data_IF_634631501948
#
_entry.id   IF_634631501948
#
_cell.length_a   1.000
_cell.length_b   1.000
_cell.length_c   1.000
_cell.angle_alpha   90.00
_cell.angle_beta   90.00
_cell.angle_gamma   90.00
#
_symmetry.space_group_name_H-M   'P 1'
#
loop_
_entity.id
_entity.type
_entity.pdbx_description
1 polymer ?
#
# COMPACT_ATOMS: atom_id res chain seq x y z
N UNK A 1 9.88 -7.96 -8.49
CA UNK A 1 8.84 -7.79 -6.84
C UNK A 1 8.51 -6.53 -8.19
N UNK A 2 7.15 -5.68 -7.89
CA UNK A 2 6.12 -4.99 -8.52
C UNK A 2 6.80 -3.80 -7.59
N UNK A 3 7.46 -3.73 -6.69
CA UNK A 3 7.49 -2.60 -5.35
C UNK A 3 8.37 -2.89 -4.45
N UNK A 4 9.80 -2.05 -4.93
CA UNK A 4 10.84 -2.41 -3.87
C UNK A 4 11.07 -1.08 -2.95
N UNK A 5 10.81 -1.46 -1.87
CA UNK A 5 11.12 -0.53 -0.62
C UNK A 5 11.74 -0.72 -0.24
N UNK A 6 13.26 0.11 0.20
CA UNK A 6 14.28 0.05 0.31
C UNK A 6 14.36 0.10 2.36
N UNK A 7 14.97 -0.72 2.78
CA UNK A 7 15.09 -1.00 4.21
C UNK A 7 15.95 0.37 4.82
N UNK A 8 16.58 0.58 4.00
CA UNK A 8 17.90 1.66 4.52
C UNK A 8 17.24 2.66 4.34
N UNK A 9 16.64 3.00 3.04
CA UNK A 9 15.25 4.54 3.26
C UNK A 9 14.39 4.56 4.32
N UNK A 10 13.87 3.54 4.44
CA UNK A 10 12.63 3.42 5.58
C UNK A 10 13.36 3.57 6.86
N UNK A 11 14.25 3.29 7.25
CA UNK A 11 14.89 3.01 8.37
C UNK A 11 15.14 4.61 8.39
N UNK A 12 16.04 5.25 7.34
CA UNK A 12 16.19 6.93 7.48
C UNK A 12 15.30 7.66 7.68
N UNK A 13 13.62 7.11 7.07
CA UNK A 13 12.57 7.69 7.33
C UNK A 13 11.90 7.86 8.07
N UNK A 14 12.13 6.86 9.25
CA UNK A 14 11.84 6.56 10.80
C UNK A 14 12.48 7.03 11.50
N UNK A 15 13.78 7.16 11.44
CA UNK A 15 14.59 8.22 12.24
C UNK A 15 14.17 9.57 12.33
N UNK A 16 13.62 10.22 11.14
CA UNK A 16 13.04 11.63 11.15
C UNK A 16 12.03 11.82 11.37
N UNK A 17 11.43 10.66 11.61
CA UNK A 17 9.53 10.59 11.95
C UNK A 17 9.68 11.50 13.66
N UNK A 18 8.24 11.93 13.72
CA UNK A 18 7.92 12.58 14.50
C UNK A 18 7.99 11.67 15.97
N UNK A 19 8.35 12.25 17.18
CA UNK A 19 8.47 11.66 18.56
C UNK A 19 6.89 10.45 18.95
N UNK A 20 5.94 11.11 18.57
CA UNK A 20 4.66 10.26 18.77
C UNK A 20 4.34 9.48 17.71
N UNK A 21 4.86 9.43 16.07
CA UNK A 21 4.55 8.39 15.14
C UNK A 21 5.90 7.60 15.85
N UNK A 22 6.67 7.92 15.98
CA UNK A 22 8.06 6.51 16.66
C UNK A 22 7.17 6.03 17.57
N UNK A 23 6.46 6.27 18.27
CA UNK A 23 5.63 5.86 19.83
C UNK A 23 4.48 4.58 19.11
N UNK A 24 4.07 5.32 18.45
CA UNK A 24 2.94 4.06 17.70
C UNK A 24 3.57 3.16 16.41
N UNK A 25 4.36 3.26 15.55
CA UNK A 25 5.48 2.39 15.01
C UNK A 25 6.11 1.37 15.89
N UNK A 26 6.60 1.65 17.19
CA UNK A 26 7.25 0.94 18.50
C UNK A 26 6.29 -0.04 19.04
N UNK A 27 4.89 0.50 18.95
CA UNK A 27 3.72 -0.39 19.83
C UNK A 27 3.56 -1.51 18.98
N UNK A 28 3.09 -0.96 17.43
CA UNK A 28 2.85 -1.69 16.66
C UNK A 28 3.68 -2.84 16.43
N UNK A 29 4.66 -2.87 15.87
CA UNK A 29 5.76 -3.77 16.30
C UNK A 29 5.85 -4.61 17.66
N UNK A 30 5.95 -3.59 18.56
CA UNK A 30 5.73 -4.71 19.99
C UNK A 30 4.78 -5.73 20.05
N UNK A 31 3.56 -4.71 19.54
CA UNK A 31 2.38 -6.06 19.77
C UNK A 31 2.38 -7.43 19.00
N UNK A 32 2.61 -7.30 17.85
CA UNK A 32 2.67 -8.32 16.32
C UNK A 32 4.12 -9.25 17.05
N UNK A 33 5.27 -8.73 17.38
CA UNK A 33 6.13 -9.61 18.56
C UNK A 33 6.12 -9.99 19.72
N UNK A 34 4.74 -9.70 20.13
CA UNK A 34 3.90 -10.03 21.47
C UNK A 34 3.23 -11.27 21.10
N UNK A 35 2.22 -11.16 19.89
CA UNK A 35 1.73 -11.92 19.31
C UNK A 35 1.87 -13.49 19.39
N UNK A 36 3.43 -13.18 18.47
CA UNK A 36 4.09 -14.44 17.80
C UNK A 36 4.86 -14.82 19.26
N UNK A 37 5.28 -14.34 20.23
CA UNK A 37 5.75 -14.76 21.45
C UNK A 37 4.92 -15.96 22.24
N UNK A 38 3.71 -15.41 21.94
CA UNK A 38 1.96 -15.73 23.11
C UNK A 38 1.75 -17.09 22.07
N UNK A 39 1.70 -17.45 20.92
CA UNK A 39 1.19 -18.39 20.24
C UNK A 39 2.82 -18.84 19.13
N UNK A 40 3.19 -19.63 19.97
CA UNK A 40 4.27 -20.53 19.60
C UNK A 40 3.89 -21.30 17.94
N UNK A 41 2.37 -21.98 18.45
CA UNK A 41 1.78 -22.40 17.04
C UNK A 41 1.86 -21.91 15.75
N UNK A 42 2.01 -20.50 15.35
CA UNK A 42 2.03 -19.47 14.61
C UNK A 42 3.30 -19.25 14.06
N UNK A 43 3.40 -19.72 12.61
CA UNK A 43 4.41 -19.99 12.00
C UNK A 43 4.32 -19.31 10.81
N UNK A 44 4.90 -17.58 11.09
CA UNK A 44 4.88 -16.62 9.38
C UNK A 44 6.41 -17.25 8.79
N UNK A 45 5.31 -17.07 7.44
CA UNK A 45 6.40 -17.83 6.31
C UNK A 45 7.50 -16.63 5.76
N UNK A 46 7.32 -15.56 6.36
CA UNK A 46 8.55 -14.80 5.72
C UNK A 46 9.15 -13.83 6.68
N UNK A 47 8.31 -12.93 7.63
CA UNK A 47 8.58 -12.00 9.32
C UNK A 47 8.39 -12.54 10.01
N UNK A 48 9.93 -13.15 11.00
CA UNK A 48 9.40 -13.66 12.39
C UNK A 48 9.30 -12.81 13.73
N UNK A 49 9.98 -11.61 12.97
CA UNK A 49 10.11 -10.53 13.54
C UNK A 49 9.77 -9.14 13.09
N UNK A 50 9.35 -8.33 13.69
CA UNK A 50 8.49 -7.15 13.21
C UNK A 50 9.54 -5.75 13.61
N UNK A 51 10.23 -5.11 12.88
CA UNK A 51 10.87 -3.80 13.40
C UNK A 51 10.05 -2.73 13.45
N UNK A 52 9.86 -1.48 13.98
CA UNK A 52 9.28 -0.02 14.02
C UNK A 52 9.39 0.00 12.84
N UNK A 53 10.46 0.45 12.23
CA UNK A 53 10.21 1.00 10.82
C UNK A 53 9.37 0.51 9.40
N UNK A 54 9.50 -1.14 9.54
CA UNK A 54 8.46 -1.55 8.84
C UNK A 54 6.84 -1.18 8.61
N UNK A 55 6.71 -0.69 10.11
CA UNK A 55 4.81 -0.24 9.61
C UNK A 55 4.96 0.93 8.45
N UNK A 56 6.44 1.55 7.83
CA UNK A 56 6.39 2.38 6.74
C UNK A 56 6.73 2.13 5.19
N UNK A 57 6.65 0.33 5.48
CA UNK A 57 6.28 -0.08 3.86
C UNK A 57 4.81 -0.41 3.32
N UNK A 58 3.84 -0.16 4.55
CA UNK A 58 2.98 -0.05 4.12
C UNK A 58 2.16 0.73 2.74
N UNK A 59 1.61 0.06 1.61
CA UNK A 59 1.41 1.56 0.50
C UNK A 59 -0.11 0.80 0.35
N UNK A 60 -0.82 1.97 0.68
CA UNK A 60 -2.21 1.48 0.17
C UNK A 60 -2.80 1.15 -0.83
N UNK A 61 -3.18 -0.53 -0.65
CA UNK A 61 -3.37 -1.04 -1.48
C UNK A 61 -4.55 -1.37 -2.24
N UNK A 62 -5.30 -0.36 -2.63
CA UNK A 62 -6.34 -0.35 -3.17
C UNK A 62 -5.65 0.68 -4.24
N UNK A 63 -5.33 2.24 -4.04
CA UNK A 63 -4.20 3.37 -4.67
C UNK A 63 -3.44 2.55 -5.44
N UNK A 64 -2.42 2.04 -4.69
CA UNK A 64 -1.24 1.16 -5.24
C UNK A 64 -1.35 0.05 -6.17
N UNK A 65 -2.31 -0.81 -5.81
CA UNK A 65 -2.97 -1.92 -6.55
C UNK A 65 -3.60 -1.28 -8.04
N UNK A 66 -4.11 0.00 -8.11
CA UNK A 66 -4.75 0.83 -9.12
C UNK A 66 -3.90 1.22 -10.19
N UNK A 67 -2.63 1.98 -9.20
CA UNK A 67 -1.78 2.91 -10.00
C UNK A 67 -0.69 2.35 -10.75
N UNK A 68 0.29 0.70 -9.59
CA UNK A 68 1.12 0.12 -9.44
C UNK A 68 1.13 -1.58 -10.50
N UNK A 69 0.05 -1.31 -11.34
CA UNK A 69 -0.37 -2.89 -11.60
C UNK A 69 0.38 -2.90 -12.58
N UNK A 70 1.86 -4.00 -12.47
CA UNK A 70 2.33 -4.74 -13.29
C UNK A 70 1.42 -6.01 -13.60
N UNK A 71 1.42 -5.94 -15.14
CA UNK A 71 1.03 -6.91 -15.99
C UNK A 71 1.95 -8.29 -16.23
N UNK A 72 1.76 -9.14 -15.43
CA UNK A 72 2.98 -10.09 -15.26
C UNK A 72 3.12 -10.52 -17.03
N UNK A 73 2.42 -10.87 -17.74
CA UNK A 73 1.96 -11.61 -18.76
C UNK A 73 2.94 -10.90 -19.98
N UNK A 74 3.13 -9.06 -19.69
CA UNK A 74 3.47 -8.37 -20.36
C UNK A 74 5.01 -8.35 -20.21
N UNK A 75 5.43 -8.42 -18.80
CA UNK A 75 7.09 -8.42 -18.02
C UNK A 75 7.28 -9.96 -19.10
N UNK A 76 7.01 -10.91 -18.66
CA UNK A 76 7.06 -12.31 -18.75
C UNK A 76 7.31 -12.08 -20.51
N UNK A 77 6.59 -11.31 -21.63
CA UNK A 77 7.17 -10.97 -22.94
C UNK A 77 7.90 -10.35 -23.17
N UNK A 78 8.30 -9.27 -22.02
CA UNK A 78 9.53 -8.24 -22.21
C UNK A 78 10.57 -9.37 -22.08
N UNK A 79 10.69 -10.28 -21.19
CA UNK A 79 12.04 -10.99 -20.94
C UNK A 79 12.11 -12.34 -21.61
N UNK A 80 11.04 -12.83 -21.97
CA UNK A 80 11.17 -13.80 -23.28
C UNK A 80 11.02 -13.64 -24.43
N UNK A 81 11.18 -12.16 -25.10
CA UNK A 81 11.01 -11.93 -26.32
C UNK A 81 9.71 -12.52 -26.94
N UNK A 82 8.54 -13.38 -26.47
CA UNK A 82 7.67 -13.80 -26.94
C UNK A 82 6.47 -12.91 -26.88
N UNK A 83 5.64 -12.68 -28.17
CA UNK A 83 4.50 -11.64 -28.39
C UNK A 83 3.71 -12.96 -27.59
N UNK A 84 3.42 -12.06 -26.24
CA UNK A 84 2.17 -13.36 -25.81
C UNK A 84 0.63 -13.15 -26.43
N UNK A 85 -0.30 -13.54 -27.02
CA UNK A 85 -1.82 -12.79 -27.28
C UNK A 85 -2.35 -13.10 -25.70
N UNK A 86 -2.58 -11.87 -25.28
CA UNK A 86 -3.28 -11.78 -24.20
C UNK A 86 -4.61 -12.85 -24.33
N UNK A 87 -4.33 -14.01 -23.54
CA UNK A 87 -5.37 -15.37 -23.11
C UNK A 87 -6.80 -14.68 -22.76
N UNK A 88 -7.76 -14.73 -23.01
CA UNK A 88 -8.94 -14.17 -22.70
C UNK A 88 -9.25 -14.83 -20.85
N UNK A 89 -8.37 -15.72 -20.47
CA UNK A 89 -8.57 -16.83 -19.05
C UNK A 89 -7.58 -16.15 -17.88
N UNK A 90 -6.84 -15.10 -18.11
CA UNK A 90 -6.24 -14.03 -17.05
C UNK A 90 -7.38 -12.97 -16.58
N UNK A 91 -8.27 -12.69 -17.17
CA UNK A 91 -9.48 -11.78 -16.98
C UNK A 91 -10.14 -12.42 -15.80
N UNK A 92 -10.07 -13.66 -15.98
CA UNK A 92 -10.81 -14.82 -15.08
C UNK A 92 -10.47 -15.54 -13.85
N UNK A 93 -9.60 -15.40 -13.75
CA UNK A 93 -8.74 -16.05 -12.07
C UNK A 93 -8.39 -15.42 -11.02
N UNK A 94 -8.65 -13.89 -10.92
CA UNK A 94 -8.40 -13.18 -10.20
C UNK A 94 -10.06 -12.43 -10.34
N UNK A 95 -10.40 -13.16 -8.76
CA UNK A 95 -11.44 -12.24 -7.91
C UNK A 95 -11.02 -10.64 -7.84
N UNK A 96 -11.86 -10.25 -9.15
CA UNK A 96 -11.94 -8.63 -9.53
C UNK A 96 -12.72 -8.17 -8.11
N UNK A 97 -11.86 -7.69 -7.26
CA UNK A 97 -12.20 -7.02 -5.96
C UNK A 97 -12.89 -5.83 -6.47
N UNK A 98 -14.23 -5.83 -5.60
CA UNK A 98 -14.90 -4.27 -6.28
C UNK A 98 -14.42 -3.37 -6.36
N UNK A 99 -14.63 -3.15 -7.64
CA UNK A 99 -13.17 -1.14 -7.61
C UNK A 99 -14.38 -0.34 -7.14
N UNK A 100 -13.86 0.78 -6.36
CA UNK A 100 -14.85 1.50 -6.07
C UNK A 100 -14.81 1.78 -3.96
N UNK A 101 -15.83 2.82 -3.78
CA UNK A 101 -16.45 2.84 -2.56
C UNK A 101 -17.42 3.49 -2.34
N UNK A 102 -18.79 3.50 -2.04
CA UNK A 102 -19.80 5.56 -1.46
C UNK A 102 -19.16 5.78 -0.51
N UNK A 103 -19.39 7.11 -0.46
CA UNK A 103 -20.22 7.44 0.88
C UNK A 103 -20.70 9.08 0.25
N UNK A 104 -21.57 9.01 1.54
CA UNK A 104 -22.51 10.04 1.60
C UNK A 104 -21.97 11.12 2.91
N UNK A 105 -21.79 12.19 2.93
CA UNK A 105 -21.88 13.16 3.98
C UNK A 105 -23.21 14.24 3.95
N UNK A 106 -23.98 14.31 4.95
CA UNK A 106 -24.88 14.97 4.81
C UNK A 106 -24.79 16.14 6.14
N UNK A 107 -25.03 17.37 5.54
CA UNK A 107 -24.84 18.39 6.89
C UNK A 107 -25.57 18.89 7.66
N UNK A 108 -25.45 19.22 8.86
CA UNK A 108 -25.99 19.36 9.89
C UNK A 108 -27.62 19.92 9.21
N UNK A 109 -27.39 20.85 8.69
CA UNK A 109 -28.79 22.03 8.20
C UNK A 109 -29.65 21.21 7.04
N UNK A 110 -29.35 19.84 6.98
CA UNK A 110 -29.86 18.64 6.02
C UNK A 110 -30.67 17.57 6.69
N UNK A 111 -30.14 17.50 8.25
CA UNK A 111 -30.29 16.70 8.58
C UNK A 111 -31.85 16.67 9.47
N UNK A 112 -32.50 16.24 10.20
CA UNK A 112 -33.97 16.08 10.84
C UNK A 112 -33.27 16.85 11.96
N UNK A 113 -32.03 15.86 12.82
CA UNK A 113 -31.84 16.36 14.13
C UNK A 113 -30.83 17.41 14.47
N UNK A 114 -29.79 17.97 13.88
CA UNK A 114 -29.24 18.80 13.53
C UNK A 114 -27.63 18.85 13.73
N UNK A 115 -27.83 17.08 13.58
CA UNK A 115 -26.13 16.50 13.48
C UNK A 115 -26.10 16.15 12.07
N UNK A 116 -24.48 16.54 12.01
CA UNK A 116 -24.06 15.61 10.61
C UNK A 116 -23.83 14.27 10.16
N UNK A 117 -24.51 13.73 9.47
CA UNK A 117 -24.31 12.07 8.89
C UNK A 117 -23.35 11.57 8.21
N UNK A 118 -22.86 10.76 8.20
CA UNK A 118 -21.68 10.07 7.17
C UNK A 118 -21.77 8.68 7.18
N UNK A 119 -22.23 8.14 5.75
CA UNK A 119 -22.17 6.51 5.37
C UNK A 119 -20.97 6.71 4.78
N UNK A 120 -20.17 5.46 5.27
CA UNK A 120 -18.96 4.96 4.58
C UNK A 120 -18.81 3.33 4.38
N UNK A 121 -18.96 3.16 2.78
CA UNK A 121 -19.01 1.58 2.60
C UNK A 121 -18.26 1.46 1.32
N UNK A 122 -17.29 1.32 1.87
CA UNK A 122 -15.80 0.50 1.06
C UNK A 122 -16.47 -0.72 0.54
N UNK A 123 -15.90 -0.79 -1.16
CA UNK A 123 -16.03 -1.69 -1.52
C UNK A 123 -14.70 -2.67 -1.57
N UNK A 124 -14.44 -3.55 -0.90
CA UNK A 124 -12.85 -3.45 -0.81
C UNK A 124 -13.01 -5.78 -0.28
N UNK A 125 -12.08 -6.43 -0.38
CA UNK A 125 -11.49 -7.57 -0.27
C UNK A 125 -12.21 -8.12 0.95
N UNK A 126 -13.17 -9.37 1.49
CA UNK A 126 -13.37 -9.31 2.81
C UNK A 126 -12.50 -9.39 3.81
N UNK A 127 -11.20 -10.32 2.90
CA UNK A 127 -9.92 -10.85 4.00
C UNK A 127 -8.80 -9.14 4.23
N UNK A 128 -9.40 -8.35 3.80
CA UNK A 128 -8.65 -7.02 3.59
C UNK A 128 -8.86 -5.71 4.97
N UNK A 129 -9.73 -5.94 5.62
CA UNK A 129 -10.42 -4.90 6.62
C UNK A 129 -10.67 -5.47 7.71
N UNK A 130 -10.60 -4.80 8.62
CA UNK A 130 -11.36 -5.23 9.87
C UNK A 130 -12.10 -3.91 10.71
N UNK A 131 -13.46 -4.20 11.00
CA UNK A 131 -13.67 -2.88 11.96
C UNK A 131 -13.39 -2.82 13.30
N UNK A 132 -13.11 -1.74 13.89
CA UNK A 132 -12.90 -1.64 15.32
C UNK A 132 -12.88 -0.29 16.01
N UNK A 133 -13.43 -0.34 17.35
CA UNK A 133 -13.12 1.07 17.85
C UNK A 133 -11.99 1.16 18.66
N UNK A 134 -11.43 2.22 18.67
CA UNK A 134 -9.76 2.80 18.95
C UNK A 134 -9.99 3.56 19.89
N UNK A 135 -9.62 3.53 21.60
CA UNK A 135 -9.57 4.64 22.55
C UNK A 135 -8.39 4.48 22.98
N UNK A 136 -8.07 5.90 23.61
CA UNK A 136 -7.00 5.87 24.57
C UNK A 136 -7.37 7.25 25.53
N UNK A 137 -6.35 7.00 26.73
CA UNK A 137 -6.57 8.10 28.04
C UNK A 137 -5.94 9.26 27.54
N UNK A 138 -5.37 9.40 25.93
CA UNK A 138 -4.83 10.89 25.39
C UNK A 138 -6.12 11.81 24.38
N UNK A 139 -7.13 11.14 24.37
CA UNK A 139 -8.00 11.38 23.72
C UNK A 139 -8.50 11.02 22.40
N UNK A 140 -7.87 9.95 22.10
CA UNK A 140 -8.49 9.14 21.08
C UNK A 140 -9.61 8.34 20.74
N UNK A 141 -10.26 8.37 20.70
CA UNK A 141 -11.89 7.86 20.40
C UNK A 141 -12.17 7.42 18.82
N UNK A 142 -12.33 6.57 18.40
CA UNK A 142 -12.47 6.79 16.74
C UNK A 142 -12.97 5.25 16.43
N UNK A 143 -14.06 4.84 15.89
CA UNK A 143 -14.72 4.18 14.57
C UNK A 143 -14.39 3.88 13.28
N UNK A 144 -14.15 2.90 12.97
CA UNK A 144 -14.25 2.27 11.60
C UNK A 144 -13.42 1.37 11.03
N UNK A 145 -12.75 1.07 9.80
CA UNK A 145 -12.16 -0.03 9.01
C UNK A 145 -10.67 0.28 9.35
N UNK A 146 -9.95 -0.63 9.59
CA UNK A 146 -8.66 -0.70 9.96
C UNK A 146 -7.99 -1.70 8.69
N UNK A 147 -6.69 -1.22 7.73
CA UNK A 147 -6.83 -2.04 6.91
C UNK A 147 -5.76 -3.09 8.03
N UNK A 148 -5.72 -4.42 7.51
CA UNK A 148 -4.83 -5.29 8.27
C UNK A 148 -3.13 -5.00 7.97
N UNK A 149 -2.71 -5.22 9.44
CA UNK A 149 -1.25 -4.45 10.06
C UNK A 149 -0.77 -2.86 9.91
N UNK A 150 -2.39 -2.50 9.73
CA UNK A 150 -1.90 -0.70 10.04
C UNK A 150 -2.25 -0.74 11.52
N UNK A 151 -2.21 0.43 12.21
CA UNK A 151 -2.39 0.86 13.26
C UNK A 151 -3.09 2.08 13.66
N UNK A 152 -4.31 2.53 12.91
CA UNK A 152 -4.74 3.38 12.77
C UNK A 152 -6.26 3.20 11.91
N UNK A 153 -7.32 3.98 12.13
CA UNK A 153 -8.57 3.54 11.40
C UNK A 153 -8.15 4.42 10.32
N UNK A 154 -8.15 3.69 9.06
CA UNK A 154 -8.42 4.32 7.82
C UNK A 154 -9.30 4.97 7.47
N UNK A 155 -10.48 4.30 7.39
CA UNK A 155 -11.64 4.98 6.79
C UNK A 155 -13.18 5.10 8.34
N UNK A 156 -13.21 6.36 8.69
CA UNK A 156 -14.08 5.88 9.80
C UNK A 156 -14.54 7.86 10.08
N UNK A 157 -14.97 7.34 11.91
CA UNK A 157 -15.24 8.76 12.71
C UNK A 157 -15.19 8.91 13.92
N UNK A 158 -15.09 9.85 14.36
CA UNK A 158 -15.22 10.13 16.06
C UNK A 158 -16.39 11.75 16.05
N UNK A 159 -15.70 12.03 17.52
CA UNK A 159 -16.92 13.03 18.21
C UNK A 159 -16.91 14.15 17.14
N UNK A 160 -15.61 14.73 16.18
CA UNK A 160 -15.44 15.91 15.67
C UNK A 160 -15.36 15.73 14.15
N UNK A 161 -14.85 14.50 13.60
CA UNK A 161 -14.87 14.51 12.36
C UNK A 161 -15.31 12.92 11.70
N UNK A 162 -15.30 12.91 10.36
CA UNK A 162 -15.92 11.97 9.53
C UNK A 162 -15.12 11.80 8.56
N UNK A 163 -14.60 10.67 8.16
CA UNK A 163 -13.12 10.49 6.60
C UNK A 163 -13.30 9.29 6.21
N UNK A 164 -13.47 9.43 4.79
CA UNK A 164 -13.38 8.60 4.01
C UNK A 164 -12.87 8.56 2.53
N UNK A 165 -12.38 7.63 2.08
CA UNK A 165 -11.88 7.62 0.27
C UNK A 165 -12.36 6.68 -0.50
N UNK A 166 -11.77 6.84 -1.75
CA UNK A 166 -12.94 5.85 -2.82
C UNK A 166 -11.77 6.31 -4.02
N UNK A 167 -11.45 5.12 -4.61
CA UNK A 167 -10.92 4.89 -5.37
C UNK A 167 -11.77 5.97 -6.77
N UNK A 168 -10.91 6.59 -7.40
CA UNK A 168 -11.75 7.87 -8.67
C UNK A 168 -11.28 7.36 -9.66
N UNK A 169 -11.92 7.65 -10.78
CA UNK A 169 -11.44 6.99 -12.22
C UNK A 169 -10.94 8.17 -13.23
N UNK A 170 -10.56 9.59 -12.21
CA UNK A 170 -9.95 10.69 -12.73
C UNK A 170 -8.90 10.39 -13.79
N UNK A 171 -7.94 10.81 -14.51
CA UNK A 171 -6.73 10.82 -15.57
C UNK A 171 -5.95 11.62 -14.63
N UNK A 172 -5.40 11.21 -13.56
CA UNK A 172 -4.69 11.82 -12.74
C UNK A 172 -2.72 11.05 -12.80
N UNK A 173 -3.12 10.06 -14.10
CA UNK A 173 -1.31 9.46 -14.10
C UNK A 173 -1.15 9.97 -16.05
N UNK A 174 0.02 9.93 -15.90
CA UNK A 174 0.64 9.93 -16.40
C UNK A 174 1.99 8.86 -17.20
N UNK A 175 1.70 8.05 -17.80
CA UNK A 175 2.80 7.15 -18.45
C UNK A 175 3.79 8.31 -19.54
N UNK A 176 5.08 8.07 -19.12
CA UNK A 176 5.76 8.78 -20.45
C UNK A 176 6.75 7.37 -20.89
N UNK A 177 6.77 7.30 -21.86
CA UNK A 177 7.92 6.38 -22.23
C UNK A 177 9.51 7.35 -22.86
N UNK A 178 10.18 6.54 -22.65
CA UNK A 178 11.54 7.15 -22.13
C UNK A 178 12.28 6.80 -23.15
N UNK A 179 13.27 7.46 -24.09
CA UNK A 179 13.92 7.09 -24.73
C UNK A 179 15.38 7.35 -24.39
N UNK A 180 15.83 5.98 -23.77
CA UNK A 180 17.29 5.24 -23.16
C UNK A 180 18.26 4.96 -24.50
N UNK A 181 19.45 5.37 -23.92
CA UNK A 181 20.83 5.44 -25.06
C UNK A 181 21.55 4.99 -23.49
N UNK A 182 22.83 4.21 -23.89
CA UNK A 182 24.18 3.71 -23.45
C UNK A 182 24.80 5.26 -23.36
N UNK A 183 25.54 5.45 -22.17
CA UNK A 183 26.42 6.24 -21.68
C UNK A 183 28.23 6.45 -21.95
N UNK A 184 28.29 4.71 -23.21
CA UNK A 184 29.30 4.57 -22.91
C UNK A 184 30.31 4.52 -21.74
N UNK A 185 30.31 4.26 -20.45
CA UNK A 185 30.88 4.34 -19.47
C UNK A 185 30.20 2.88 -18.51
N UNK A 186 29.25 1.83 -19.41
CA UNK A 186 28.32 1.29 -18.79
C UNK A 186 26.92 1.45 -17.88
N UNK A 187 27.00 2.65 -18.06
CA UNK A 187 25.52 3.42 -17.94
C UNK A 187 24.49 3.76 -18.57
N UNK A 188 23.36 4.50 -18.57
CA UNK A 188 22.28 4.73 -19.36
C UNK A 188 21.89 6.41 -18.75
N UNK A 189 21.52 6.80 -20.14
CA UNK A 189 20.81 8.25 -19.95
C UNK A 189 19.51 8.27 -20.84
N UNK A 190 18.57 9.26 -20.57
CA UNK A 190 17.48 9.78 -20.76
C UNK A 190 17.10 10.45 -21.10
N UNK A 191 16.40 11.13 -22.07
CA UNK A 191 16.00 13.00 -22.79
C UNK A 191 14.93 12.97 -21.81
N UNK A 192 15.34 14.32 -21.31
CA UNK A 192 14.35 15.09 -20.74
C UNK A 192 14.56 16.54 -21.15
N UNK A 193 13.37 16.95 -22.01
CA UNK A 193 13.22 18.14 -22.87
C UNK A 193 14.54 18.16 -23.62
N UNK A 194 15.23 19.43 -23.47
CA UNK A 194 16.78 19.33 -24.12
C UNK A 194 18.09 18.77 -23.46
N UNK A 195 17.75 18.38 -21.78
CA UNK A 195 18.76 17.93 -20.99
C UNK A 195 18.94 16.03 -21.48
N UNK A 196 20.49 15.40 -21.35
CA UNK A 196 20.34 14.24 -20.72
C UNK A 196 20.43 14.15 -20.04
N UNK A 197 20.32 13.12 -18.97
CA UNK A 197 20.27 12.83 -17.34
C UNK A 197 20.20 11.62 -17.29
N UNK A 198 21.26 11.18 -16.01
CA UNK A 198 21.78 9.85 -16.18
C UNK A 198 20.36 9.22 -15.37
N UNK A 199 20.53 7.74 -15.72
CA UNK A 199 19.60 6.85 -15.52
C UNK A 199 20.33 5.64 -14.23
N UNK A 200 19.59 6.11 -13.02
CA UNK A 200 20.11 5.62 -11.44
C UNK A 200 19.56 4.23 -11.55
N UNK A 201 20.28 3.42 -11.66
CA UNK A 201 20.33 1.75 -11.73
C UNK A 201 20.40 1.23 -10.35
N UNK A 202 20.08 0.36 -9.61
CA UNK A 202 20.10 -0.25 -8.34
C UNK A 202 19.78 -1.42 -9.00
N UNK A 203 20.61 -2.29 -8.08
CA UNK A 203 20.61 -4.25 -8.57
C UNK A 203 19.84 -3.97 -7.19
N UNK A 204 18.63 -5.09 -7.52
CA UNK A 204 18.81 -5.80 -6.09
C UNK A 204 18.46 -7.49 -6.57
N UNK A 205 18.91 -8.04 -5.19
CA UNK A 205 18.94 -9.07 -5.42
C UNK A 205 17.96 -9.92 -4.61
N UNK A 206 17.24 -10.76 -5.32
CA UNK A 206 15.97 -11.49 -4.99
C UNK A 206 16.55 -13.15 -4.73
N UNK A 207 16.53 -13.44 -3.24
CA UNK A 207 16.36 -14.77 -2.69
C UNK A 207 15.37 -15.67 -2.68
N UNK A 208 15.35 -16.19 -3.56
CA UNK A 208 13.86 -17.32 -3.61
C UNK A 208 14.53 -18.85 -3.15
N UNK A 209 13.35 -20.00 -3.05
CA UNK A 209 13.42 -21.30 -2.91
C UNK A 209 13.12 -21.69 -4.23
N UNK A 210 14.15 -22.70 -4.09
CA UNK A 210 13.95 -23.66 -5.59
C UNK A 210 13.15 -25.19 -4.84
N UNK A 211 12.21 -25.64 -5.98
CA UNK A 211 11.65 -26.60 -5.93
C UNK A 211 12.15 -28.10 -4.94
N UNK A 212 13.00 -28.00 -5.68
CA UNK A 212 14.08 -28.96 -4.79
C UNK A 212 14.71 -28.58 -2.93
N UNK A 213 14.45 -27.57 -2.66
CA UNK A 213 14.76 -27.00 -1.38
C UNK A 213 15.56 -26.58 -1.38
#
# INVERSE_FOLDING_TARGET
QRLWIDPVELQAQYAKSPAWLKKLMQAWAAGLNRYLADHPEVHPRVLTHFEPWMALSFSEGSIGGDIESVKLSQLEAFYTQRRIAMSADERGLVPREPLGSNGFAIAPSHSKDGHALLLINPHTSFFFRSELQMTSDEGLNAYGAVTWGQFFVYQGFNSHAGWMHTSGSNDNIDEFAETVSPDGKGGFTYRYGKQRRAVAVKPITLAYRQADG
#
